data_IF_929658571657
#
_entry.id   IF_929658571657
#
_cell.length_a   1.000
_cell.length_b   1.000
_cell.length_c   1.000
_cell.angle_alpha   90.00
_cell.angle_beta   90.00
_cell.angle_gamma   90.00
#
_symmetry.space_group_name_H-M   'P 1'
#
loop_
_entity.id
_entity.type
_entity.pdbx_description
1 polymer ?
#
# COMPACT_ATOMS: atom_id res chain seq x y z
N UNK A 1 5.67 9.52 1.43
CA UNK A 1 4.85 8.20 1.06
C UNK A 1 6.19 7.18 0.87
N UNK A 2 6.85 7.13 -0.58
CA UNK A 2 7.99 6.30 -0.82
C UNK A 2 9.07 5.85 -0.57
N UNK A 3 9.30 7.10 0.68
CA UNK A 3 10.29 6.54 1.69
C UNK A 3 9.80 5.46 2.47
N UNK A 4 8.48 4.75 2.85
CA UNK A 4 8.18 4.20 3.99
C UNK A 4 7.59 2.93 2.85
N UNK A 5 7.43 3.33 1.61
CA UNK A 5 7.19 1.70 0.48
C UNK A 5 8.21 1.98 -0.75
N UNK A 6 9.29 1.67 -0.53
CA UNK A 6 10.55 2.13 -1.55
C UNK A 6 10.01 1.19 -2.86
N UNK A 7 9.20 -0.45 -2.45
CA UNK A 7 8.89 -1.40 -3.51
C UNK A 7 8.41 -1.25 -4.49
N UNK A 8 7.09 -0.08 -4.08
CA UNK A 8 6.39 0.26 -5.52
C UNK A 8 6.99 1.01 -6.73
N UNK A 9 8.23 2.12 -6.57
CA UNK A 9 8.55 2.35 -6.99
C UNK A 9 9.37 1.72 -8.57
N UNK A 10 8.92 0.80 -8.35
CA UNK A 10 10.06 -0.75 -9.60
C UNK A 10 8.70 -1.07 -10.20
N UNK A 11 7.45 -0.34 -10.15
CA UNK A 11 6.21 -0.58 -10.79
C UNK A 11 5.64 0.50 -11.07
N UNK A 12 6.22 1.58 -11.20
CA UNK A 12 6.16 2.47 -11.66
C UNK A 12 6.23 2.56 -13.08
N UNK A 13 6.06 4.12 -13.98
CA UNK A 13 5.85 4.57 -15.53
C UNK A 13 7.93 4.07 -15.88
N UNK A 14 8.25 3.50 -16.17
CA UNK A 14 9.84 3.85 -16.16
C UNK A 14 11.02 3.65 -15.20
N UNK A 15 10.19 2.46 -14.37
CA UNK A 15 10.95 2.53 -12.88
C UNK A 15 11.44 3.24 -12.07
N UNK A 16 9.75 4.24 -12.16
CA UNK A 16 10.17 4.96 -11.05
C UNK A 16 8.26 6.03 -10.75
N UNK A 17 8.42 6.93 -9.69
CA UNK A 17 7.06 7.34 -9.17
C UNK A 17 7.45 9.00 -8.86
N UNK A 18 6.83 10.07 -9.85
CA UNK A 18 6.77 10.92 -10.29
C UNK A 18 5.89 11.70 -9.41
N UNK A 19 4.99 11.47 -9.82
CA UNK A 19 3.92 11.67 -9.24
C UNK A 19 2.14 10.81 -8.91
N UNK A 20 1.28 11.70 -8.15
CA UNK A 20 0.23 10.08 -7.88
C UNK A 20 -0.78 9.68 -9.03
N UNK A 21 -0.67 9.82 -10.85
CA UNK A 21 -1.15 9.35 -11.07
C UNK A 21 0.40 8.04 -11.52
N UNK A 22 1.64 8.35 -11.62
CA UNK A 22 2.64 7.28 -11.51
C UNK A 22 2.46 6.30 -10.35
N UNK A 23 1.96 6.54 -9.07
CA UNK A 23 1.42 5.41 -8.04
C UNK A 23 0.41 5.12 -8.63
N UNK A 24 -0.69 5.77 -8.87
CA UNK A 24 -1.97 5.11 -9.11
C UNK A 24 -1.70 3.74 -10.29
N UNK A 25 -1.20 4.47 -11.50
CA UNK A 25 -0.62 3.19 -12.46
C UNK A 25 -0.31 1.67 -11.55
N UNK A 26 1.46 1.94 -10.86
CA UNK A 26 2.17 1.14 -10.05
C UNK A 26 1.02 0.19 -9.29
N UNK A 27 -0.29 0.93 -8.70
CA UNK A 27 -0.72 0.09 -7.58
C UNK A 27 -1.83 -0.68 -8.58
N UNK A 28 -2.21 -0.46 -9.94
CA UNK A 28 -2.77 -1.41 -10.76
C UNK A 28 -1.87 -2.57 -11.02
N UNK A 29 -0.85 -2.57 -11.25
CA UNK A 29 -0.12 -3.56 -11.69
C UNK A 29 0.08 -4.15 -9.95
N UNK A 30 0.50 -3.63 -8.73
CA UNK A 30 0.69 -4.29 -7.76
C UNK A 30 -0.28 -5.35 -7.35
N UNK A 31 -1.63 -4.62 -7.55
CA UNK A 31 -2.43 -5.29 -6.73
C UNK A 31 -2.96 -6.53 -7.14
N UNK A 32 -2.81 -6.15 -8.89
CA UNK A 32 -2.66 -7.62 -9.92
C UNK A 32 -1.80 -9.03 -9.04
N UNK A 33 -0.53 -8.80 -9.14
CA UNK A 33 0.18 -8.80 -8.48
C UNK A 33 -0.05 -9.91 -6.79
N UNK A 34 -0.35 -8.98 -6.48
CA UNK A 34 -1.10 -9.25 -4.82
C UNK A 34 -2.13 -10.09 -4.84
N UNK A 35 -2.64 -10.54 -6.17
CA UNK A 35 -4.28 -10.92 -6.01
C UNK A 35 -5.22 -10.44 -5.55
N UNK A 36 -5.33 -8.88 -5.80
CA UNK A 36 -6.28 -8.46 -5.19
C UNK A 36 -7.07 -7.99 -6.39
N UNK A 37 -8.72 -8.53 -6.17
CA UNK A 37 -9.40 -8.00 -7.69
C UNK A 37 -9.54 -6.84 -7.75
N UNK A 38 -10.01 -6.64 -8.80
CA UNK A 38 -10.43 -5.06 -9.13
C UNK A 38 -11.85 -4.41 -8.58
N UNK A 39 -12.66 -5.12 -8.32
CA UNK A 39 -13.86 -5.23 -7.34
C UNK A 39 -13.37 -4.43 -6.07
N UNK A 40 -12.36 -5.15 -5.23
CA UNK A 40 -12.06 -4.91 -3.91
C UNK A 40 -11.34 -3.54 -3.75
N UNK A 41 -11.17 -2.85 -4.97
CA UNK A 41 -9.77 -2.02 -5.03
C UNK A 41 -10.71 -0.92 -5.61
N UNK A 42 -11.35 -1.27 -6.45
CA UNK A 42 -12.40 -0.10 -6.48
C UNK A 42 -13.26 -0.06 -5.04
N UNK A 43 -13.73 -0.47 -4.01
CA UNK A 43 -14.33 -0.21 -3.27
C UNK A 43 -13.73 0.41 -2.53
N UNK A 44 -12.18 0.17 -1.68
CA UNK A 44 -11.07 0.50 -1.41
C UNK A 44 -11.38 2.33 -2.07
N UNK A 45 -10.83 2.52 -3.31
CA UNK A 45 -10.84 3.92 -3.93
C UNK A 45 -12.37 4.53 -3.43
N UNK A 46 -13.62 4.06 -3.32
CA UNK A 46 -14.85 4.87 -3.15
C UNK A 46 -14.37 5.05 -1.36
N UNK A 47 -14.33 4.26 -0.74
CA UNK A 47 -14.39 4.20 0.56
C UNK A 47 -13.23 5.16 0.87
N UNK A 48 -12.01 5.19 0.15
CA UNK A 48 -10.85 5.97 0.78
C UNK A 48 -9.91 6.79 0.50
N UNK A 49 -10.57 7.11 -1.38
CA UNK A 49 -9.98 7.96 -2.33
C UNK A 49 -9.11 6.77 -2.83
N UNK A 50 -8.66 7.78 -4.09
CA UNK A 50 -7.61 6.49 -5.25
C UNK A 50 -6.33 6.92 -5.02
N UNK A 51 -5.75 8.22 -4.32
CA UNK A 51 -4.57 8.62 -3.69
C UNK A 51 -4.49 7.59 -2.25
N UNK A 52 -5.21 7.37 -1.77
CA UNK A 52 -4.77 6.40 -0.14
C UNK A 52 -4.89 5.13 -0.92
N UNK A 53 -5.54 4.60 -1.42
CA UNK A 53 -6.01 3.02 -2.11
C UNK A 53 -4.74 3.04 -2.75
N UNK A 54 -4.18 3.86 -3.36
CA UNK A 54 -2.86 3.57 -4.14
C UNK A 54 -1.91 3.31 -2.72
N UNK A 55 -1.98 3.73 -1.97
CA UNK A 55 -0.88 3.97 -1.09
C UNK A 55 -1.35 2.67 -0.48
N UNK A 56 -2.53 2.37 0.35
CA UNK A 56 -2.33 1.26 0.94
C UNK A 56 -2.46 0.01 0.38
N UNK A 57 -2.37 -0.14 -1.16
CA UNK A 57 -1.50 -1.04 -2.07
C UNK A 57 0.04 -1.05 -1.67
N UNK A 58 0.79 -0.07 -1.84
CA UNK A 58 1.67 0.12 -1.46
C UNK A 58 2.47 -0.35 -0.36
N UNK A 59 1.52 0.10 0.88
CA UNK A 59 1.81 -0.39 2.22
C UNK A 59 1.94 -2.07 2.63
N UNK A 60 0.71 -2.72 1.60
CA UNK A 60 0.43 -3.92 1.43
C UNK A 60 1.50 -4.88 0.73
N UNK A 61 2.36 -4.02 -0.26
CA UNK A 61 2.97 -4.84 -1.07
C UNK A 61 4.37 -4.79 -0.26
N UNK A 62 5.09 -3.92 0.34
CA UNK A 62 5.95 -3.25 1.37
C UNK A 62 5.66 -4.41 2.98
N UNK A 63 4.84 -4.77 2.99
CA UNK A 63 4.76 -5.75 4.13
C UNK A 63 3.98 -7.37 3.33
N UNK A 64 4.29 -7.61 2.06
CA UNK A 64 3.75 -9.15 1.63
C UNK A 64 4.64 -10.10 1.97
N UNK A 65 5.70 -10.08 2.82
CA UNK A 65 5.76 -11.21 3.35
C UNK A 65 4.96 -11.30 4.58
N UNK A 66 4.27 -10.82 5.32
CA UNK A 66 3.68 -10.90 6.58
C UNK A 66 1.77 -10.68 6.38
N UNK A 67 1.02 -10.94 5.12
CA UNK A 67 -0.09 -10.46 4.59
C UNK A 67 -0.27 -11.63 4.14
N UNK A 68 -1.16 -12.64 5.07
CA UNK A 68 -2.04 -13.91 4.21
C UNK A 68 -2.52 -13.54 3.17
N UNK A 69 -3.68 -12.59 2.81
CA UNK A 69 -4.42 -12.09 1.73
C UNK A 69 -4.72 -10.84 1.65
N UNK A 70 -3.45 -10.07 0.54
CA UNK A 70 -3.64 -8.82 0.52
C UNK A 70 -5.37 -8.24 0.16
N UNK A 71 -5.90 -9.26 -0.30
CA UNK A 71 -7.50 -8.52 -1.14
C UNK A 71 -8.46 -9.00 0.05
N UNK A 72 -7.93 -9.61 1.17
CA UNK A 72 -8.50 -9.93 2.12
C UNK A 72 -8.81 -8.79 3.22
N UNK A 73 -7.09 -8.01 3.29
CA UNK A 73 -6.94 -7.25 4.36
C UNK A 73 -7.34 -5.91 3.96
N UNK A 74 -7.06 -5.77 2.26
CA UNK A 74 -7.55 -4.55 1.46
C UNK A 74 -9.01 -4.21 2.07
N UNK A 75 -10.24 -5.13 1.83
CA UNK A 75 -11.72 -5.36 2.33
C UNK A 75 -11.75 -4.77 3.49
N UNK A 76 -10.48 -5.43 4.34
CA UNK A 76 -10.58 -5.16 6.11
C UNK A 76 -10.68 -3.68 6.08
N UNK A 77 -9.55 -3.43 6.08
CA UNK A 77 -9.06 -1.30 5.93
C UNK A 77 -10.40 -1.06 5.17
N UNK A 78 -11.22 -1.17 3.82
CA UNK A 78 -11.81 -0.62 3.43
C UNK A 78 -13.36 -0.29 4.26
N UNK A 79 -13.45 -1.47 5.41
CA UNK A 79 -14.94 -1.58 6.14
C UNK A 79 -14.43 -0.77 7.03
N UNK A 80 -13.00 -0.35 7.47
CA UNK A 80 -13.28 0.43 8.89
C UNK A 80 -12.60 1.62 8.63
N UNK A 81 -12.80 1.90 6.89
CA UNK A 81 -12.16 3.65 6.41
C UNK A 81 -13.99 3.99 6.18
N UNK A 82 -14.78 3.16 6.23
CA UNK A 82 -16.31 3.19 5.96
C UNK A 82 -16.68 3.58 7.86
N UNK A 83 -16.20 3.47 8.24
CA UNK A 83 -16.67 3.43 9.76
C UNK A 83 -15.50 4.72 10.61
N UNK A 84 -15.27 5.53 10.00
CA UNK A 84 -14.25 6.15 10.05
C UNK A 84 -12.91 5.85 11.28
N UNK A 85 -12.92 4.38 10.99
CA UNK A 85 -11.54 3.60 12.08
C UNK A 85 -10.38 3.52 11.47
N UNK A 86 -9.84 3.92 10.28
CA UNK A 86 -8.68 4.03 9.50
C UNK A 86 -8.27 5.20 8.71
N UNK A 87 -7.19 5.53 9.04
CA UNK A 87 -6.85 6.51 8.35
C UNK A 87 -5.33 5.84 7.97
N UNK A 88 -4.71 6.37 6.71
CA UNK A 88 -3.51 5.82 5.65
C UNK A 88 -2.27 6.72 6.75
N UNK A 89 -2.14 7.53 7.47
CA UNK A 89 -1.37 8.49 7.82
C UNK A 89 -0.55 7.24 8.98
N UNK A 90 -1.58 6.96 10.05
CA UNK A 90 -0.93 5.74 11.11
C UNK A 90 -0.33 4.90 10.35
N UNK A 91 -1.03 4.33 9.33
CA UNK A 91 -0.19 2.65 8.63
C UNK A 91 0.96 3.41 7.93
N UNK A 92 1.12 4.68 7.21
CA UNK A 92 2.70 4.68 6.87
C UNK A 92 3.28 5.16 8.11
N UNK A 93 3.17 5.54 9.18
CA UNK A 93 3.92 5.97 10.08
C UNK A 93 4.79 4.55 10.87
N UNK A 94 3.52 3.54 11.24
CA UNK A 94 4.15 2.00 11.37
C UNK A 94 4.91 1.26 10.72
N UNK A 95 4.83 1.81 9.48
CA UNK A 95 5.33 1.22 8.56
C UNK A 95 6.66 1.50 8.15
N UNK A 96 6.94 2.93 8.31
CA UNK A 96 8.33 3.87 8.26
C UNK A 96 9.08 3.34 9.60
N UNK A 97 8.61 3.54 11.06
CA UNK A 97 9.25 2.88 12.21
C UNK A 97 9.65 1.39 12.14
N UNK A 98 9.05 0.24 11.34
CA UNK A 98 9.80 -0.98 11.25
C UNK A 98 10.59 -1.00 10.01
N UNK A 99 10.40 -0.14 8.93
CA UNK A 99 11.37 0.30 8.06
C UNK A 99 12.69 0.60 8.13
N UNK A 100 13.19 0.87 9.51
CA UNK A 100 14.40 1.78 9.94
C UNK A 100 15.44 0.62 9.73
N UNK A 101 16.53 0.34 8.22
CA UNK A 101 17.58 -0.14 8.62
C UNK A 101 18.54 -0.10 9.48
N UNK A 102 18.43 -0.04 10.64
CA UNK A 102 19.30 0.22 11.39
C UNK A 102 19.30 -1.10 12.82
N UNK A 103 19.66 -2.02 12.61
CA UNK A 103 20.04 -2.95 14.24
C UNK A 103 20.31 -4.74 13.63
N UNK A 104 21.27 -4.37 12.45
CA UNK A 104 22.01 -5.73 12.21
C UNK A 104 23.37 -5.45 12.78
N UNK A 105 23.29 -5.21 14.39
CA UNK A 105 24.67 -4.94 15.01
C UNK A 105 25.07 -6.09 14.88
N UNK A 106 25.33 -7.04 14.60
CA UNK A 106 26.68 -8.21 15.01
C UNK A 106 27.00 -7.99 16.12
N UNK A 107 26.95 -8.32 17.71
CA UNK A 107 27.57 -8.16 18.77
C UNK A 107 27.26 -9.40 19.48
#
# INVERSE_FOLDING_TARGET
MLQACPQITDYGPGGRIDNWRDLMAAAVVVRTMLGVSSSAYEEACMAMGWENAATVIACILERGGHINSAGGYLRDLTRRTERGEFAVGPMLMALARGSVPGSRLVG
#
